data_IF_062057484478
#
_entry.id   IF_062057484478
#
_cell.length_a   1.000
_cell.length_b   1.000
_cell.length_c   1.000
_cell.angle_alpha   90.00
_cell.angle_beta   90.00
_cell.angle_gamma   90.00
#
_symmetry.space_group_name_H-M   'P 1'
#
loop_
_entity.id
_entity.type
_entity.pdbx_description
1 polymer ?
#
# COMPACT_ATOMS: atom_id res chain seq x y z
N UNK A 1 -0.32 2.17 -10.49
CA UNK A 1 -0.26 1.56 -9.25
C UNK A 1 -0.84 0.41 -8.39
N UNK A 2 -1.71 0.25 -8.30
CA UNK A 2 -2.89 -0.94 -7.30
C UNK A 2 -2.67 -2.27 -8.75
N UNK A 3 -3.04 -1.69 -9.48
CA UNK A 3 -3.12 -2.91 -11.49
C UNK A 3 -1.35 -3.52 -11.34
N UNK A 4 -0.79 -2.36 -11.25
CA UNK A 4 0.66 -2.25 -11.67
C UNK A 4 1.45 -3.38 -10.26
N UNK A 5 1.33 -3.27 -9.63
CA UNK A 5 1.90 -4.04 -8.27
C UNK A 5 0.80 -4.73 -7.29
N UNK A 6 0.20 -5.76 -7.81
CA UNK A 6 -1.14 -6.37 -7.20
C UNK A 6 0.16 -7.07 -6.15
N UNK A 7 -0.71 -7.30 -4.75
CA UNK A 7 -0.23 -7.73 -3.37
C UNK A 7 0.63 -6.87 -3.10
N UNK A 8 1.15 -5.71 -3.46
CA UNK A 8 2.15 -4.60 -2.64
C UNK A 8 1.40 -3.91 -2.00
N UNK A 9 1.77 -3.50 -0.89
CA UNK A 9 0.63 -1.90 0.02
C UNK A 9 1.30 -1.00 -1.06
N UNK A 10 0.13 -0.49 -0.99
CA UNK A 10 0.21 0.94 -1.80
C UNK A 10 -0.59 1.65 -1.01
N UNK A 11 -0.27 2.71 -0.25
CA UNK A 11 -0.62 4.07 0.77
C UNK A 11 -1.69 4.49 -0.02
N UNK A 12 -3.08 4.51 0.90
CA UNK A 12 -4.27 4.43 0.90
C UNK A 12 -4.32 6.37 0.76
N UNK A 13 -5.22 7.03 -0.74
CA UNK A 13 -5.51 7.41 -1.16
C UNK A 13 -7.10 8.51 -0.13
N UNK A 14 -7.08 9.74 0.48
CA UNK A 14 -8.20 10.25 0.79
C UNK A 14 -9.23 10.01 -0.42
N UNK A 15 -10.68 9.41 0.48
CA UNK A 15 -11.80 9.34 -0.58
C UNK A 15 -11.99 9.93 -1.12
N UNK A 16 -13.03 10.48 -2.20
CA UNK A 16 -13.47 10.94 -3.33
C UNK A 16 -14.68 11.48 -2.32
N UNK A 17 -14.87 13.16 -2.13
CA UNK A 17 -16.38 13.45 -1.56
C UNK A 17 -16.96 14.12 -2.37
N UNK A 18 -18.53 13.69 -2.97
CA UNK A 18 -19.08 14.43 -3.29
C UNK A 18 -20.10 15.60 -3.53
N UNK A 19 -20.22 15.35 -2.22
CA UNK A 19 -21.14 16.54 -1.42
C UNK A 19 -19.88 17.56 -0.04
N UNK A 20 -19.62 19.02 -0.43
CA UNK A 20 -19.48 19.68 0.58
C UNK A 20 -17.47 19.01 0.14
N UNK A 21 -17.61 19.00 -1.22
CA UNK A 21 -15.88 18.70 -1.96
C UNK A 21 -14.84 20.22 -1.11
N UNK A 22 -15.87 21.20 -1.30
CA UNK A 22 -15.20 22.58 -1.03
C UNK A 22 -14.97 23.17 0.54
N UNK A 23 -15.41 22.18 1.68
CA UNK A 23 -15.29 23.02 2.82
C UNK A 23 -14.24 22.67 2.79
N UNK A 24 -13.93 23.75 4.27
CA UNK A 24 -12.31 24.37 4.09
C UNK A 24 -11.96 22.80 5.24
N UNK A 25 -12.15 22.61 6.20
CA UNK A 25 -12.00 21.73 6.83
C UNK A 25 -11.84 19.88 5.89
N UNK A 26 -12.49 19.74 4.95
CA UNK A 26 -12.19 18.66 4.17
C UNK A 26 -10.92 18.74 3.13
N UNK A 27 -11.21 20.52 2.84
CA UNK A 27 -9.78 20.35 1.88
C UNK A 27 -8.50 20.42 2.90
N UNK A 28 -8.59 21.08 4.09
CA UNK A 28 -7.48 20.83 5.60
C UNK A 28 -7.50 18.94 5.56
N UNK A 29 -8.17 18.61 5.48
CA UNK A 29 -8.07 17.01 6.09
C UNK A 29 -7.52 16.40 4.77
N UNK A 30 -7.89 16.47 3.55
CA UNK A 30 -7.39 16.14 1.98
C UNK A 30 -6.17 16.30 1.87
N UNK A 31 -5.67 17.53 2.04
CA UNK A 31 -4.39 17.56 1.98
C UNK A 31 -3.10 16.70 2.87
N UNK A 32 -3.86 16.93 4.06
CA UNK A 32 -3.26 15.71 4.85
C UNK A 32 -2.56 14.83 4.72
N UNK A 33 -3.97 14.08 4.22
CA UNK A 33 -3.68 12.46 3.94
C UNK A 33 -3.34 12.38 2.35
N UNK A 34 -2.89 13.64 1.95
CA UNK A 34 -2.47 13.76 0.24
C UNK A 34 -0.76 13.78 0.95
N UNK A 35 -0.76 14.59 1.64
CA UNK A 35 0.56 14.49 2.67
C UNK A 35 1.33 13.24 2.66
N UNK A 36 0.25 12.37 3.60
CA UNK A 36 0.69 11.14 4.15
C UNK A 36 1.07 10.16 3.25
N UNK A 37 0.19 10.35 2.54
CA UNK A 37 0.34 9.18 0.61
C UNK A 37 1.78 9.35 0.06
N UNK A 38 1.79 10.61 -0.06
CA UNK A 38 3.18 11.07 -0.59
C UNK A 38 4.42 10.69 0.21
N UNK A 39 4.50 11.04 1.61
CA UNK A 39 5.69 10.56 2.57
C UNK A 39 5.95 9.04 2.54
N UNK A 40 4.18 8.07 2.60
CA UNK A 40 4.49 6.72 2.63
C UNK A 40 4.97 6.11 1.28
N UNK A 41 4.72 6.64 0.56
CA UNK A 41 5.45 6.63 -1.38
C UNK A 41 7.09 6.48 -1.22
N UNK A 42 7.10 7.85 -1.02
CA UNK A 42 8.61 7.86 -0.66
C UNK A 42 9.33 6.76 0.03
N UNK A 43 8.71 5.91 1.15
CA UNK A 43 9.94 5.40 1.95
C UNK A 43 9.60 3.82 1.01
N UNK A 44 8.86 3.95 -0.27
CA UNK A 44 8.94 2.38 -0.88
C UNK A 44 9.65 2.68 -2.34
N UNK A 45 10.82 2.29 -2.51
CA UNK A 45 11.31 2.70 -3.79
C UNK A 45 11.07 2.44 -5.08
N UNK A 46 10.25 1.11 -5.22
CA UNK A 46 9.38 0.85 -6.34
C UNK A 46 8.25 1.47 -6.30
N UNK A 47 7.42 2.34 -5.39
CA UNK A 47 6.49 2.99 -5.51
C UNK A 47 6.98 4.79 -6.12
N UNK A 48 8.04 5.01 -5.21
CA UNK A 48 8.62 5.91 -5.68
C UNK A 48 9.20 6.30 -7.10
N UNK A 49 9.76 5.18 -7.71
CA UNK A 49 10.44 5.21 -8.91
C UNK A 49 9.03 4.80 -10.21
N UNK A 50 8.03 4.36 -9.71
CA UNK A 50 7.06 4.13 -10.20
C UNK A 50 6.98 4.81 -11.49
N UNK A 51 6.69 5.01 -12.52
CA UNK A 51 6.30 5.88 -13.75
C UNK A 51 4.69 6.44 -13.32
N UNK A 52 4.13 5.62 -12.71
CA UNK A 52 2.56 6.35 -12.48
C UNK A 52 2.83 7.64 -11.46
N UNK A 53 3.67 7.44 -10.33
CA UNK A 53 4.41 8.41 -9.67
C UNK A 53 5.23 9.51 -9.75
N UNK A 54 5.92 9.37 -11.03
CA UNK A 54 6.65 10.12 -11.44
C UNK A 54 6.03 11.29 -12.37
N UNK A 55 5.29 10.40 -13.01
CA UNK A 55 4.17 11.18 -14.01
C UNK A 55 3.17 12.09 -13.32
N UNK A 56 3.02 11.72 -12.19
CA UNK A 56 2.13 12.74 -10.97
C UNK A 56 2.68 13.31 -10.38
N UNK A 57 3.87 13.18 -10.12
CA UNK A 57 5.00 14.77 -9.10
C UNK A 57 5.45 15.37 -10.32
N UNK A 58 5.63 15.46 -11.50
CA UNK A 58 7.01 16.01 -12.33
C UNK A 58 5.23 17.02 -13.50
N UNK A 59 3.92 16.20 -13.58
CA UNK A 59 3.23 16.41 -14.97
C UNK A 59 3.08 18.02 -14.34
N UNK A 60 2.85 19.05 -15.22
CA UNK A 60 2.31 20.27 -15.13
C UNK A 60 1.30 20.66 -15.82
N UNK A 61 0.87 19.55 -16.92
CA UNK A 61 -0.08 19.40 -17.57
C UNK A 61 -1.13 19.17 -16.90
N UNK A 62 -2.31 19.42 -17.34
CA UNK A 62 -3.79 19.04 -17.50
C UNK A 62 -4.27 17.87 -17.50
N UNK A 63 -4.09 17.58 -18.81
CA UNK A 63 -4.17 16.23 -19.71
C UNK A 63 -3.49 15.06 -19.07
N UNK A 64 -3.15 14.60 -17.82
CA UNK A 64 -2.14 13.48 -17.66
C UNK A 64 -2.52 12.44 -18.31
N UNK A 65 -4.24 12.17 -18.79
CA UNK A 65 -4.39 10.78 -19.16
C UNK A 65 -3.57 10.42 -21.06
N UNK A 66 -3.65 11.53 -21.56
CA UNK A 66 -2.94 11.37 -23.00
C UNK A 66 -1.32 11.06 -23.07
N UNK A 67 -1.00 11.42 -22.02
CA UNK A 67 0.65 11.44 -21.40
C UNK A 67 0.99 10.03 -20.72
N UNK A 68 -0.12 9.69 -19.46
CA UNK A 68 -0.01 8.28 -19.22
C UNK A 68 0.03 7.08 -20.07
N UNK A 69 -0.97 7.37 -21.44
CA UNK A 69 -0.94 6.40 -22.48
C UNK A 69 0.16 6.14 -23.65
N UNK A 70 0.65 7.32 -23.29
CA UNK A 70 1.81 7.55 -24.29
C UNK A 70 3.18 6.44 -24.01
N UNK A 71 3.16 6.58 -22.12
CA UNK A 71 4.50 6.28 -21.41
C UNK A 71 3.96 4.99 -21.39
N UNK A 72 2.75 4.29 -21.52
CA UNK A 72 1.84 3.07 -21.29
C UNK A 72 2.95 1.87 -22.49
N UNK A 73 2.74 2.35 -23.52
CA UNK A 73 3.23 1.74 -24.73
C UNK A 73 4.91 1.73 -24.21
N UNK A 74 5.90 2.84 -23.85
CA UNK A 74 7.22 2.80 -23.78
C UNK A 74 7.36 1.87 -22.42
N UNK A 75 6.76 2.36 -21.46
CA UNK A 75 6.73 1.21 -20.43
C UNK A 75 7.14 -0.36 -20.97
N UNK A 76 5.87 -1.06 -21.63
CA UNK A 76 6.12 -2.44 -22.19
C UNK A 76 7.77 -2.27 -23.10
N UNK A 77 8.32 -1.50 -23.35
CA UNK A 77 9.41 -1.68 -23.96
C UNK A 77 10.46 -2.07 -22.81
N UNK A 78 10.65 -0.90 -21.64
CA UNK A 78 11.38 -0.45 -20.61
C UNK A 78 11.72 -1.63 -18.99
N UNK A 79 10.25 -2.40 -19.20
CA UNK A 79 10.36 -3.19 -18.26
C UNK A 79 11.21 -4.52 -18.09
N UNK A 80 12.67 -4.82 -18.99
CA UNK A 80 13.44 -5.37 -18.85
C UNK A 80 14.25 -5.64 -17.83
N UNK A 81 14.56 -4.26 -17.39
CA UNK A 81 16.10 -4.02 -16.76
C UNK A 81 15.64 -3.39 -15.32
N UNK A 82 14.15 -2.87 -14.45
CA UNK A 82 14.46 -2.66 -13.31
C UNK A 82 13.83 -3.78 -12.65
N UNK A 83 14.44 -5.04 -11.97
CA UNK A 83 13.77 -6.01 -10.98
C UNK A 83 15.14 -6.24 -10.66
N UNK A 84 15.69 -5.18 -9.57
CA UNK A 84 16.61 -5.70 -8.60
C UNK A 84 16.02 -6.97 -7.93
N UNK A 85 16.31 -8.58 -7.86
CA UNK A 85 15.69 -9.34 -6.91
C UNK A 85 16.47 -9.02 -5.78
N UNK A 86 17.61 -8.69 -5.28
CA UNK A 86 18.50 -8.89 -4.04
C UNK A 86 17.78 -7.89 -3.43
N UNK A 87 17.31 -6.51 -3.44
CA UNK A 87 16.99 -5.67 -2.73
C UNK A 87 15.36 -6.07 -2.18
N UNK A 88 14.40 -7.08 -2.38
CA UNK A 88 13.18 -8.01 -1.95
C UNK A 88 13.62 -8.40 -0.83
N UNK A 89 14.51 -9.57 -0.51
CA UNK A 89 15.22 -10.29 0.08
C UNK A 89 15.70 -9.76 1.09
N UNK A 90 16.21 -8.24 0.78
CA UNK A 90 17.07 -7.65 2.28
C UNK A 90 15.82 -6.96 2.48
N UNK A 91 14.69 -6.49 2.03
CA UNK A 91 13.63 -5.70 2.25
C UNK A 91 12.35 -6.27 3.13
N UNK A 92 12.00 -7.65 3.15
CA UNK A 92 11.65 -8.93 4.19
C UNK A 92 12.25 -8.93 5.51
N UNK A 93 13.78 -9.22 5.21
CA UNK A 93 14.39 -9.01 6.74
C UNK A 93 14.08 -7.59 7.35
N UNK A 94 14.69 -6.37 6.36
CA UNK A 94 14.73 -5.06 7.42
C UNK A 94 12.90 -4.90 7.99
N UNK A 95 12.33 -5.39 7.24
CA UNK A 95 10.71 -5.14 8.13
C UNK A 95 10.42 -6.58 8.87
N UNK A 96 11.47 -7.33 9.07
CA UNK A 96 10.90 -8.54 10.28
C UNK A 96 11.66 -7.97 10.99
N UNK A 97 13.17 -7.23 11.26
CA UNK A 97 13.71 -6.52 12.25
C UNK A 97 13.00 -5.30 12.61
N UNK A 98 12.57 -4.61 11.63
CA UNK A 98 11.27 -3.01 11.91
C UNK A 98 9.96 -3.59 12.98
N UNK A 99 9.54 -5.10 12.59
CA UNK A 99 8.29 -5.64 13.21
C UNK A 99 8.88 -5.80 15.09
N UNK A 100 9.81 -6.49 14.65
CA UNK A 100 10.55 -6.95 16.74
C UNK A 100 10.77 -5.21 16.89
N UNK A 101 11.24 -3.98 16.65
CA UNK A 101 11.33 -3.28 17.12
C UNK A 101 10.10 -2.34 17.64
N UNK A 102 9.20 -2.09 16.44
CA UNK A 102 7.97 -2.00 16.69
C UNK A 102 7.02 -2.30 18.09
N UNK A 103 7.08 -3.63 18.11
CA UNK A 103 6.83 -4.48 18.81
C UNK A 103 7.04 -4.07 20.31
N UNK A 104 8.35 -3.75 20.36
CA UNK A 104 8.92 -3.60 21.66
C UNK A 104 8.63 -2.36 22.12
N UNK A 105 8.58 -0.98 21.00
CA UNK A 105 8.63 -0.14 21.25
C UNK A 105 6.80 0.26 21.98
N UNK A 106 6.13 -0.58 21.09
CA UNK A 106 4.38 -0.73 21.57
C UNK A 106 4.62 -1.45 22.97
N UNK A 107 4.97 -2.23 23.14
CA UNK A 107 4.63 -2.34 24.21
C UNK A 107 5.38 -2.05 25.49
N UNK A 108 6.36 -0.80 25.60
CA UNK A 108 6.87 0.17 26.07
C UNK A 108 5.94 1.03 26.54
N UNK A 109 5.83 1.64 25.75
CA UNK A 109 4.49 2.57 25.43
C UNK A 109 2.60 2.21 26.00
N UNK A 110 3.01 1.20 25.71
CA UNK A 110 1.73 0.46 26.78
C UNK A 110 1.56 0.20 28.06
N UNK A 111 2.61 -0.31 28.16
CA UNK A 111 2.96 -0.73 29.54
C UNK A 111 3.61 0.73 30.53
N UNK A 112 4.09 1.60 30.14
CA UNK A 112 4.56 2.48 30.81
C UNK A 112 3.57 4.02 30.96
N UNK A 113 3.42 4.08 29.12
CA UNK A 113 2.55 5.60 28.93
C UNK A 113 1.28 5.31 29.57
N UNK A 114 0.46 4.28 29.23
CA UNK A 114 -1.07 4.00 29.30
C UNK A 114 -1.37 3.86 30.69
N UNK A 115 -0.48 2.83 31.51
CA UNK A 115 -0.41 2.39 32.57
C UNK A 115 -0.52 3.64 33.68
N UNK A 116 0.43 4.22 33.64
CA UNK A 116 1.02 6.01 34.29
C UNK A 116 -0.73 6.44 33.99
N UNK A 117 -1.01 6.94 32.48
CA UNK A 117 -1.68 7.25 32.66
C UNK A 117 -3.60 6.98 32.71
N UNK A 118 -3.59 5.62 33.08
CA UNK A 118 -4.86 5.02 33.32
C UNK A 118 -5.07 5.33 35.40
N UNK A 119 -3.37 5.15 35.99
CA UNK A 119 -3.35 5.21 37.10
C UNK A 119 -3.62 6.58 37.49
N UNK A 120 -2.72 7.74 36.87
CA UNK A 120 -3.36 8.92 37.13
C UNK A 120 -4.92 9.22 37.02
N UNK A 121 -5.61 8.81 35.97
CA UNK A 121 -6.80 9.17 35.74
C UNK A 121 -7.57 8.50 36.72
N UNK A 122 -7.54 7.22 37.17
CA UNK A 122 -8.00 6.82 38.27
C UNK A 122 -7.66 7.16 39.41
N UNK A 123 -6.71 7.82 39.90
CA UNK A 123 -6.06 8.20 41.01
C UNK A 123 -7.08 9.96 41.07
N UNK A 124 -7.10 10.31 40.01
CA UNK A 124 -7.96 11.93 39.70
C UNK A 124 -9.76 11.51 40.34
N UNK A 125 -10.05 10.49 40.01
CA UNK A 125 -11.39 9.85 39.90
C UNK A 125 -11.83 9.52 41.46
N UNK A 126 -10.56 9.05 41.88
CA UNK A 126 -11.22 8.27 43.15
C UNK A 126 -10.52 8.90 44.37
N UNK A 127 -10.32 10.51 43.99
CA UNK A 127 -9.89 11.77 45.53
C UNK A 127 -10.15 12.41 45.01
N UNK A 128 -11.36 12.97 44.54
CA UNK A 128 -12.36 14.08 44.39
C UNK A 128 -14.03 13.02 44.25
N UNK A 129 -14.53 14.08 44.51
CA UNK A 129 -16.44 13.74 44.71
C UNK A 129 -17.13 15.14 43.22
N UNK A 130 -16.47 15.25 42.85
CA UNK A 130 -16.83 16.02 41.48
C UNK A 130 -16.80 15.58 40.53
N UNK A 131 -18.05 15.19 39.45
CA UNK A 131 -18.04 14.50 38.46
C UNK A 131 -18.12 15.52 37.10
N UNK A 132 -17.23 16.74 37.05
CA UNK A 132 -16.64 17.47 35.88
C UNK A 132 -15.83 16.97 35.69
N UNK A 133 -15.39 16.64 34.57
CA UNK A 133 -14.63 16.24 33.45
C UNK A 133 -13.47 17.27 33.85
N UNK A 134 -12.44 17.35 34.08
CA UNK A 134 -11.33 18.47 34.27
C UNK A 134 -10.49 18.34 32.47
N UNK A 135 -11.23 19.11 31.53
CA UNK A 135 -10.66 19.54 30.38
C UNK A 135 -10.21 20.97 30.48
N UNK A 136 -9.71 21.32 31.28
CA UNK A 136 -9.22 22.59 31.55
C UNK A 136 -7.58 22.57 31.28
N UNK A 137 -6.98 23.13 30.36
CA UNK A 137 -5.46 23.77 29.80
C UNK A 137 -4.47 23.54 30.61
N UNK A 138 -4.38 24.18 31.63
CA UNK A 138 -3.36 23.91 32.30
C UNK A 138 -2.14 22.91 32.52
N UNK A 139 -3.12 21.49 32.22
CA UNK A 139 -2.30 20.00 32.71
C UNK A 139 -2.03 19.62 31.43
N UNK A 140 -2.36 19.95 29.97
CA UNK A 140 -2.07 19.62 28.42
C UNK A 140 -0.95 20.27 28.41
N UNK A 141 -0.55 21.18 28.95
CA UNK A 141 0.93 22.42 28.85
C UNK A 141 2.12 20.94 29.55
N UNK A 142 1.93 20.42 30.81
CA UNK A 142 3.14 19.95 30.79
C UNK A 142 2.89 18.36 30.91
N UNK A 143 1.55 17.86 30.03
CA UNK A 143 1.55 16.60 28.88
C UNK A 143 2.51 16.92 27.67
N UNK A 144 1.91 18.04 27.67
CA UNK A 144 2.83 18.43 25.84
C UNK A 144 4.21 18.77 26.26
N UNK A 145 4.56 19.26 27.16
CA UNK A 145 5.80 19.30 27.42
C UNK A 145 7.07 17.44 27.43
N UNK A 146 5.97 17.01 28.21
CA UNK A 146 7.20 14.94 28.33
C UNK A 146 6.56 14.64 27.23
N UNK A 147 5.23 14.73 26.23
CA UNK A 147 5.77 14.11 24.72
C UNK A 147 6.60 14.70 23.85
N UNK A 148 6.94 16.50 24.44
CA UNK A 148 8.31 17.07 23.90
C UNK A 148 9.12 16.40 23.48
N UNK A 149 9.64 16.01 25.01
CA UNK A 149 10.89 15.61 25.33
C UNK A 149 11.02 13.87 24.91
N UNK A 150 9.84 13.31 24.86
CA UNK A 150 9.61 12.07 24.59
C UNK A 150 10.19 11.87 22.67
N UNK A 151 9.38 12.89 22.26
CA UNK A 151 9.42 12.98 20.76
C UNK A 151 10.76 13.03 20.68
N UNK A 152 11.18 14.27 21.06
CA UNK A 152 12.93 14.74 21.09
C UNK A 152 13.95 13.39 21.10
N UNK A 153 13.10 12.90 21.73
CA UNK A 153 14.67 11.84 22.21
C UNK A 153 14.36 10.81 21.16
N UNK A 154 12.92 10.27 20.60
CA UNK A 154 13.31 9.09 19.72
C UNK A 154 13.37 9.89 18.48
N UNK A 155 12.81 11.09 18.12
CA UNK A 155 13.12 12.05 16.81
C UNK A 155 14.56 11.93 16.62
N UNK A 156 15.67 12.35 17.83
CA UNK A 156 16.45 12.78 17.72
C UNK A 156 17.71 11.45 17.28
N UNK A 157 17.80 10.14 17.19
CA UNK A 157 18.22 9.22 16.52
C UNK A 157 17.48 9.22 14.73
N UNK A 158 16.31 9.33 14.61
CA UNK A 158 16.12 9.28 12.97
C UNK A 158 16.19 10.62 12.53
N UNK A 159 16.55 11.90 13.15
CA UNK A 159 16.70 13.11 12.77
C UNK A 159 18.14 13.93 11.90
N UNK A 160 18.90 13.39 12.52
CA UNK A 160 20.43 13.82 12.60
C UNK A 160 20.59 14.22 11.29
N UNK A 161 20.20 14.05 9.89
CA UNK A 161 20.34 13.96 8.74
C UNK A 161 19.52 15.46 8.03
N UNK A 162 18.52 15.63 8.10
CA UNK A 162 17.17 16.26 7.72
C UNK A 162 16.86 17.39 8.82
N UNK A 163 17.10 17.50 10.00
CA UNK A 163 16.88 18.63 10.43
C UNK A 163 16.93 20.16 10.72
N UNK A 164 17.98 20.45 10.08
CA UNK A 164 18.62 21.81 10.22
C UNK A 164 17.82 23.41 9.40
N UNK A 165 17.21 22.56 8.13
CA UNK A 165 16.32 23.52 7.88
C UNK A 165 14.66 23.11 8.72
N UNK A 166 13.95 22.04 9.11
CA UNK A 166 12.68 21.26 9.23
C UNK A 166 12.33 22.29 10.34
N UNK A 167 13.55 22.76 11.60
CA UNK A 167 13.45 22.89 12.86
C UNK A 167 12.68 24.34 13.03
N UNK A 168 12.65 25.11 12.37
CA UNK A 168 12.43 26.77 12.62
C UNK A 168 10.89 26.88 12.14
N UNK A 169 10.40 26.01 11.15
CA UNK A 169 8.77 25.82 10.24
C UNK A 169 8.08 25.06 11.85
N UNK A 170 8.90 24.29 12.38
CA UNK A 170 8.26 23.25 13.44
C UNK A 170 7.59 24.07 14.90
N UNK A 171 8.78 24.67 15.01
CA UNK A 171 8.45 25.71 16.54
C UNK A 171 7.66 26.71 16.28
N UNK A 172 6.94 27.50 14.94
CA UNK A 172 5.66 28.17 15.02
C UNK A 172 4.73 27.24 15.12
N UNK A 173 4.71 26.25 14.63
CA UNK A 173 3.28 25.33 14.69
C UNK A 173 2.76 24.56 15.70
N UNK A 174 3.68 24.45 16.42
CA UNK A 174 3.64 23.34 17.70
C UNK A 174 2.51 23.71 19.16
N UNK A 175 2.80 25.85 19.13
CA UNK A 175 2.06 26.15 20.42
C UNK A 175 0.51 26.13 19.71
N UNK A 176 -0.30 25.14 19.04
CA UNK A 176 -1.23 25.37 18.71
C UNK A 176 -2.24 23.89 18.25
N UNK A 177 -1.18 23.06 18.08
CA UNK A 177 -1.44 21.73 17.51
C UNK A 177 -1.96 21.02 18.90
N UNK A 178 -3.62 20.34 19.04
CA UNK A 178 -4.18 19.71 19.78
C UNK A 178 -3.16 18.44 19.59
N UNK A 179 -2.95 17.66 20.75
CA UNK A 179 -1.89 16.66 20.67
C UNK A 179 -3.03 15.31 20.98
N UNK A 180 -3.99 15.89 21.17
CA UNK A 180 -5.23 14.59 20.39
C UNK A 180 -5.45 13.98 19.08
N UNK A 181 -5.56 15.69 18.74
CA UNK A 181 -6.16 15.62 17.11
C UNK A 181 -4.82 14.87 16.50
N UNK A 182 -3.76 14.99 16.95
CA UNK A 182 -2.61 14.66 16.28
C UNK A 182 -2.69 12.88 16.63
N UNK A 183 -2.62 12.28 17.77
CA UNK A 183 -3.09 10.93 17.84
C UNK A 183 -4.03 10.64 17.30
N UNK A 184 -5.18 11.28 17.27
CA UNK A 184 -6.25 10.58 16.46
C UNK A 184 -6.02 10.31 14.86
N UNK A 185 -5.52 11.00 14.58
CA UNK A 185 -4.87 11.56 12.74
C UNK A 185 -3.64 10.46 12.55
N UNK A 186 -3.09 10.03 13.68
CA UNK A 186 -1.95 9.00 13.62
C UNK A 186 -2.80 7.06 13.56
N UNK A 187 -3.90 7.62 14.32
CA UNK A 187 -4.53 6.04 14.53
C UNK A 187 -5.77 6.03 13.43
N UNK A 188 -6.16 7.01 12.53
CA UNK A 188 -6.48 6.81 11.37
C UNK A 188 -5.31 6.56 10.04
N UNK A 189 -4.41 7.44 10.30
CA UNK A 189 -3.35 6.46 9.09
C UNK A 189 -3.36 4.80 9.19
N UNK A 190 -2.83 4.73 10.62
CA UNK A 190 -2.56 3.07 10.68
C UNK A 190 -3.65 2.26 9.90
N UNK A 191 -5.04 3.05 10.44
CA UNK A 191 -6.28 2.43 10.31
C UNK A 191 -6.14 2.01 8.85
N UNK A 192 -6.12 3.22 7.70
CA UNK A 192 -6.52 3.08 6.20
C UNK A 192 -4.81 2.45 6.29
N UNK A 193 -4.08 2.34 6.25
CA UNK A 193 -2.21 1.57 5.85
C UNK A 193 -3.01 0.07 6.20
N UNK A 194 -3.80 -0.32 7.35
CA UNK A 194 -4.22 -1.79 7.30
C UNK A 194 -5.18 -2.07 6.91
N UNK A 195 -6.29 -1.30 6.13
CA UNK A 195 -7.09 -1.72 5.47
C UNK A 195 -6.86 -1.89 3.58
N UNK A 196 -5.71 -0.69 3.72
CA UNK A 196 -4.15 -0.98 2.31
C UNK A 196 -4.23 -2.43 1.92
N UNK A 197 -3.05 -3.25 3.28
CA UNK A 197 -2.88 -3.97 3.58
C UNK A 197 -3.71 -5.30 3.15
N UNK A 198 -4.85 -5.66 3.62
CA UNK A 198 -6.39 -6.45 3.80
C UNK A 198 -6.36 -6.17 2.27
N UNK A 199 -6.80 -5.18 1.04
CA UNK A 199 -7.23 -5.06 0.05
C UNK A 199 -5.51 -5.54 -0.48
N UNK A 200 -4.75 -5.02 -0.73
CA UNK A 200 -3.25 -5.87 -1.50
C UNK A 200 -3.63 -7.33 -1.27
N UNK A 201 -3.92 -7.96 0.00
CA UNK A 201 -3.76 -9.10 -0.36
C UNK A 201 -4.75 -10.33 -0.84
N UNK A 202 -6.07 -9.52 -0.67
CA UNK A 202 -7.09 -10.03 -1.25
C UNK A 202 -6.79 -10.04 -3.06
N UNK A 203 -6.00 -8.65 -3.52
CA UNK A 203 -6.02 -8.34 -4.72
C UNK A 203 -5.27 -9.54 -5.08
N UNK A 204 -3.92 -10.49 -4.16
CA UNK A 204 -3.35 -11.07 -4.50
C UNK A 204 -3.37 -12.83 -4.68
N UNK A 205 -4.60 -12.58 -3.78
CA UNK A 205 -5.50 -14.01 -3.64
C UNK A 205 -6.26 -13.98 -5.23
N UNK A 206 -7.31 -12.89 -5.53
CA UNK A 206 -7.46 -12.97 -6.93
C UNK A 206 -6.82 -13.54 -7.89
N UNK A 207 -5.34 -12.83 -7.89
CA UNK A 207 -4.53 -13.19 -9.11
C UNK A 207 -3.91 -14.48 -9.56
N UNK A 208 -3.92 -14.91 -8.09
CA UNK A 208 -3.13 -16.26 -7.59
C UNK A 208 -4.07 -17.20 -8.14
N UNK A 209 -5.42 -16.82 -7.79
CA UNK A 209 -6.39 -18.03 -8.69
C UNK A 209 -6.74 -17.98 -9.92
N UNK A 210 -6.76 -16.59 -10.50
CA UNK A 210 -6.68 -16.39 -11.89
C UNK A 210 -5.52 -16.95 -12.56
N UNK A 211 -4.09 -17.13 -11.84
CA UNK A 211 -3.24 -17.83 -12.67
C UNK A 211 -3.40 -19.40 -12.54
N UNK A 212 -3.93 -19.89 -11.43
CA UNK A 212 -4.22 -21.26 -11.53
C UNK A 212 -5.61 -21.87 -12.52
N UNK A 213 -6.59 -20.54 -12.69
CA UNK A 213 -7.34 -21.31 -13.80
C UNK A 213 -6.94 -21.11 -15.19
N UNK A 214 -6.02 -20.31 -15.59
CA UNK A 214 -5.31 -20.29 -16.67
C UNK A 214 -4.36 -21.66 -17.10
N UNK A 215 -3.22 -22.03 -16.26
CA UNK A 215 -2.57 -23.13 -16.26
C UNK A 215 -3.56 -24.07 -16.02
N UNK A 216 -4.89 -24.22 -15.55
CA UNK A 216 -5.10 -25.21 -15.95
C UNK A 216 -6.12 -25.61 -17.17
N UNK A 217 -6.72 -24.87 -17.56
CA UNK A 217 -6.99 -24.46 -19.25
C UNK A 217 -6.32 -24.87 -20.21
N UNK A 218 -5.34 -24.48 -19.79
CA UNK A 218 -3.80 -24.28 -20.81
C UNK A 218 -3.55 -25.98 -21.09
N UNK A 219 -3.21 -26.83 -19.40
CA UNK A 219 -2.99 -28.12 -18.97
C UNK A 219 -4.24 -28.53 -19.74
N UNK A 220 -5.40 -28.28 -20.12
CA UNK A 220 -6.79 -29.07 -20.51
C UNK A 220 -6.52 -29.38 -22.02
N UNK A 221 -6.26 -27.91 -22.80
CA UNK A 221 -6.28 -27.90 -23.75
C UNK A 221 -5.36 -28.70 -24.59
N UNK A 222 -3.92 -28.69 -23.98
CA UNK A 222 -2.65 -29.28 -24.16
C UNK A 222 -2.86 -30.75 -24.10
N UNK A 223 -3.86 -31.26 -23.39
CA UNK A 223 -3.96 -32.94 -23.06
C UNK A 223 -5.04 -32.98 -24.56
N UNK A 224 -5.78 -32.18 -24.91
CA UNK A 224 -6.99 -32.65 -25.57
C UNK A 224 -6.07 -32.22 -27.16
N UNK A 225 -5.28 -31.59 -27.20
CA UNK A 225 -4.72 -31.71 -28.70
C UNK A 225 -3.63 -32.57 -28.40
N UNK A 226 -2.73 -33.38 -27.58
CA UNK A 226 -2.53 -34.55 -27.67
C UNK A 226 -3.23 -35.97 -28.16
N UNK A 227 -4.61 -35.73 -27.65
CA UNK A 227 -5.45 -36.69 -27.70
C UNK A 227 -5.83 -36.99 -29.28
N UNK A 228 -5.92 -35.45 -29.66
CA UNK A 228 -6.04 -35.27 -31.20
C UNK A 228 -5.16 -36.19 -32.54
N UNK A 229 -3.62 -35.69 -31.71
CA UNK A 229 -2.73 -36.25 -32.22
C UNK A 229 -2.21 -37.48 -32.03
N UNK A 230 -3.03 -38.40 -31.58
CA UNK A 230 -3.04 -39.68 -30.92
C UNK A 230 -3.93 -40.38 -31.94
N UNK A 231 -4.74 -39.87 -32.58
CA UNK A 231 -6.40 -40.12 -33.16
C UNK A 231 -7.38 -40.71 -32.49
N UNK A 232 -7.09 -40.59 -31.06
CA UNK A 232 -8.13 -40.68 -30.19
C UNK A 232 -9.31 -39.97 -30.62
N UNK A 233 -10.34 -40.38 -30.48
CA UNK A 233 -12.06 -39.90 -30.98
C UNK A 233 -12.44 -39.61 -29.28
N UNK A 234 -12.51 -38.61 -29.01
CA UNK A 234 -13.11 -37.93 -27.71
C UNK A 234 -14.45 -37.31 -27.73
N UNK A 235 -14.98 -37.29 -26.82
CA UNK A 235 -16.87 -37.39 -26.87
C UNK A 235 -16.53 -35.84 -27.35
N UNK A 236 -15.42 -34.87 -27.16
CA UNK A 236 -15.54 -33.28 -27.42
C UNK A 236 -15.52 -33.55 -29.36
N UNK A 237 -14.94 -34.25 -29.85
CA UNK A 237 -14.78 -34.19 -31.25
C UNK A 237 -16.51 -34.48 -31.80
N UNK A 238 -17.05 -35.39 -31.17
CA UNK A 238 -18.50 -35.55 -31.58
C UNK A 238 -19.69 -34.35 -31.64
N UNK A 239 -19.20 -33.58 -31.29
CA UNK A 239 -20.20 -31.89 -30.85
C UNK A 239 -19.16 -30.69 -31.85
N UNK A 240 -18.07 -31.05 -32.14
CA UNK A 240 -17.81 -29.52 -32.54
C UNK A 240 -17.50 -30.41 -34.28
N UNK A 241 -18.30 -28.94 -35.31
CA UNK A 241 -17.89 -29.72 -36.41
C UNK A 241 -16.76 -28.53 -36.71
N UNK A 242 -16.34 -29.70 -37.55
CA UNK A 242 -14.60 -29.23 -38.68
C UNK A 242 -13.57 -30.41 -38.66
N UNK A 243 -13.39 -30.87 -39.91
CA UNK A 243 -11.96 -31.29 -39.84
C UNK A 243 -10.84 -31.71 -38.89
N UNK A 244 -10.45 -32.55 -38.56
CA UNK A 244 -9.44 -32.75 -37.01
C UNK A 244 -7.78 -31.99 -37.32
N UNK A 245 -8.16 -31.82 -38.62
CA UNK A 245 -6.89 -30.87 -38.82
C UNK A 245 -6.88 -28.99 -38.71
N UNK A 246 -8.34 -28.67 -39.06
CA UNK A 246 -8.73 -27.83 -38.47
C UNK A 246 -8.54 -27.94 -37.06
N UNK A 247 -9.32 -28.47 -36.32
CA UNK A 247 -9.35 -28.36 -35.05
C UNK A 247 -8.01 -27.99 -34.36
N UNK A 248 -7.23 -28.86 -34.64
CA UNK A 248 -5.86 -28.95 -34.24
C UNK A 248 -4.63 -27.45 -34.30
N UNK A 249 -5.24 -27.11 -35.53
CA UNK A 249 -4.23 -25.77 -35.80
C UNK A 249 -5.23 -24.43 -35.07
N UNK A 250 -6.79 -24.71 -34.73
CA UNK A 250 -7.12 -23.77 -34.19
C UNK A 250 -6.95 -23.82 -32.59
N UNK A 251 -6.59 -25.05 -31.82
CA UNK A 251 -6.41 -25.44 -30.47
C UNK A 251 -4.70 -24.88 -30.47
N UNK A 252 -3.78 -25.16 -31.14
CA UNK A 252 -2.65 -24.96 -31.50
C UNK A 252 -2.28 -23.19 -30.82
N UNK A 253 -3.10 -22.70 -31.79
CA UNK A 253 -3.38 -21.35 -31.78
C UNK A 253 -4.07 -20.60 -30.49
N UNK A 254 -4.54 -21.13 -30.08
CA UNK A 254 -5.37 -20.69 -28.31
C UNK A 254 -4.24 -21.17 -27.23
N UNK A 255 -3.72 -22.59 -27.81
CA UNK A 255 -2.45 -22.45 -26.56
C UNK A 255 -1.32 -21.53 -26.74
N UNK A 256 -0.92 -21.47 -27.86
CA UNK A 256 -0.28 -20.38 -28.21
C UNK A 256 -0.32 -18.96 -27.18
N UNK A 257 -2.10 -18.20 -27.21
CA UNK A 257 -2.39 -16.94 -26.89
C UNK A 257 -2.39 -17.32 -25.54
N UNK A 258 -2.60 -18.19 -24.90
CA UNK A 258 -2.58 -18.75 -23.46
C UNK A 258 -1.59 -18.99 -22.64
N UNK A 259 -0.47 -19.23 -23.69
CA UNK A 259 1.61 -19.45 -23.35
C UNK A 259 1.39 -17.87 -23.29
N UNK A 260 0.96 -16.98 -23.95
CA UNK A 260 1.54 -15.68 -24.14
C UNK A 260 0.84 -14.84 -22.97
N UNK A 261 -0.89 -14.91 -22.10
CA UNK A 261 -1.10 -14.84 -21.57
C UNK A 261 -0.47 -15.02 -20.24
N UNK A 262 -0.52 -16.09 -20.14
CA UNK A 262 0.22 -16.64 -19.19
C UNK A 262 1.67 -16.01 -18.64
N UNK A 263 2.63 -16.12 -19.81
CA UNK A 263 3.69 -15.53 -19.47
C UNK A 263 3.87 -14.01 -19.26
N UNK A 264 2.89 -13.34 -19.41
CA UNK A 264 2.70 -11.79 -19.32
C UNK A 264 1.98 -11.78 -17.68
N UNK A 265 1.10 -12.50 -17.57
CA UNK A 265 0.67 -12.57 -16.38
C UNK A 265 2.05 -13.56 -15.19
N UNK A 266 2.38 -14.15 -14.94
CA UNK A 266 3.25 -14.42 -14.40
C UNK A 266 5.20 -13.80 -14.21
N UNK A 267 4.76 -12.97 -15.40
CA UNK A 267 5.63 -11.23 -15.24
C UNK A 267 5.54 -10.60 -14.77
N UNK A 268 4.09 -10.14 -14.41
CA UNK A 268 3.28 -9.27 -13.67
C UNK A 268 3.45 -9.84 -12.27
N UNK A 269 3.44 -11.10 -12.01
CA UNK A 269 4.09 -12.01 -10.30
C UNK A 269 5.46 -11.63 -9.57
N UNK A 270 5.98 -11.81 -10.66
CA UNK A 270 7.65 -11.49 -10.46
C UNK A 270 7.81 -10.31 -9.97
N UNK A 271 6.71 -8.77 -10.54
CA UNK A 271 6.96 -7.75 -10.07
C UNK A 271 7.21 -7.97 -8.06
N UNK A 272 5.85 -8.36 -8.24
CA UNK A 272 5.28 -8.60 -6.66
C UNK A 272 6.10 -9.15 -5.39
N UNK A 273 7.13 -10.34 -6.21
CA UNK A 273 8.18 -11.03 -5.34
C UNK A 273 9.21 -10.64 -5.73
#
# INVERSE_FOLDING_TARGET
MVKRWPGCFIPPLPSKKVLGNTETNFMLERKKYLHNFCNRVQTHGFLYYSIEFQIFLRQKDSDINKKYQRYQIQIQKYNFIIINKKDQLQTVQQLNENKQKTNQYLNKFCQQTIQTYEKRILSEYTLDQKNTMIFLDEQNQKLSQSIENIVKINIFFFINKIIKLKFIFIKQSITETNNFKLLCDFVNYELQDTEAFIKAFEFKDEFCNRLKKLETILKEKVQYLSELQSGQKTLRQLFTKGDAEQQMKVLSSDIYNLLQRLKNTKNKNKKIL
#
